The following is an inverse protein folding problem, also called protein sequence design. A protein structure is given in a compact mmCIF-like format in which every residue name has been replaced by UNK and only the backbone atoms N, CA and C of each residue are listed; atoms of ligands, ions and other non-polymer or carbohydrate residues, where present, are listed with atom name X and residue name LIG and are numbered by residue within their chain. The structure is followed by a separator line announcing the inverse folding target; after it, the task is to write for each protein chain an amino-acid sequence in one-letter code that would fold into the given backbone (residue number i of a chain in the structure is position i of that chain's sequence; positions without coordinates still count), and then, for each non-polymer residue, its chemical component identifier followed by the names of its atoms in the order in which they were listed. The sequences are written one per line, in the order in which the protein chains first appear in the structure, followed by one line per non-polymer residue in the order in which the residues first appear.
data_IF_192059644401
#
_entry.id   IF_192059644401
#
_cell.length_a   1.000
_cell.length_b   1.000
_cell.length_c   1.000
_cell.angle_alpha   90.00
_cell.angle_beta   90.00
_cell.angle_gamma   90.00
#
_symmetry.space_group_name_H-M   'P 1'
#
loop_
_entity.id
_entity.type
_entity.pdbx_description
1 polymer ?
#
# COMPACT_ATOMS: atom_id res chain seq x y z
N UNK A 1 38.48 70.25 -20.84
CA UNK A 1 38.86 68.62 -20.62
C UNK A 1 38.14 68.68 -19.37
N UNK A 2 36.70 67.68 -19.86
CA UNK A 2 35.74 67.09 -18.67
C UNK A 2 35.92 65.93 -18.66
N UNK A 3 36.42 65.13 -17.55
CA UNK A 3 36.50 63.84 -17.07
C UNK A 3 35.84 63.46 -16.18
N UNK A 4 34.15 62.58 -16.60
CA UNK A 4 33.12 62.53 -16.06
C UNK A 4 33.90 60.64 -14.72
N UNK A 5 33.95 60.90 -13.94
CA UNK A 5 34.39 59.17 -12.60
C UNK A 5 32.23 58.77 -13.46
N UNK A 6 32.46 57.71 -13.98
CA UNK A 6 31.53 56.39 -13.50
C UNK A 6 31.92 55.67 -12.55
N UNK A 7 31.84 55.79 -11.77
CA UNK A 7 31.58 54.53 -10.68
C UNK A 7 30.54 53.66 -11.04
N UNK A 8 30.94 52.40 -11.30
CA UNK A 8 29.93 51.33 -11.58
C UNK A 8 30.18 50.36 -10.20
N UNK A 9 28.92 50.62 -9.59
CA UNK A 9 28.30 49.56 -8.57
C UNK A 9 28.51 48.21 -8.61
N UNK A 10 29.46 47.59 -8.97
CA UNK A 10 29.42 46.17 -8.75
C UNK A 10 28.05 45.71 -7.59
N UNK A 11 27.09 45.54 -7.82
CA UNK A 11 25.86 44.85 -6.76
C UNK A 11 25.83 43.27 -6.73
N UNK A 12 26.94 42.46 -6.01
CA UNK A 12 27.23 40.91 -5.98
C UNK A 12 25.66 41.08 -5.14
N UNK A 13 24.98 39.97 -5.95
CA UNK A 13 23.76 39.36 -5.84
C UNK A 13 24.01 37.86 -5.22
N UNK A 14 24.37 38.05 -4.09
CA UNK A 14 24.63 36.57 -3.47
C UNK A 14 23.09 35.86 -3.65
N UNK A 15 22.76 35.64 -4.65
CA UNK A 15 21.59 34.31 -5.04
C UNK A 15 22.31 32.83 -4.12
N UNK A 16 21.43 33.01 -2.87
CA UNK A 16 21.47 31.85 -1.66
C UNK A 16 20.86 31.09 -2.98
N UNK A 17 21.56 29.85 -3.02
CA UNK A 17 21.45 28.98 -3.86
C UNK A 17 20.06 27.96 -2.68
N UNK A 18 18.91 28.39 -2.86
CA UNK A 18 18.17 27.54 -2.26
C UNK A 18 18.08 26.21 -2.88
N UNK A 19 18.44 25.26 -2.22
CA UNK A 19 18.54 23.82 -2.66
C UNK A 19 16.94 23.26 -2.94
N UNK A 20 16.57 23.16 -3.91
CA UNK A 20 15.17 22.48 -4.85
C UNK A 20 14.76 21.33 -3.84
N UNK A 21 13.52 21.33 -3.82
CA UNK A 21 12.77 19.86 -3.29
C UNK A 21 13.44 19.17 -4.45
N UNK A 22 13.78 17.99 -3.93
CA UNK A 22 13.47 17.02 -5.12
C UNK A 22 12.43 15.80 -5.18
N UNK A 23 11.63 16.11 -5.92
CA UNK A 23 10.26 14.64 -5.83
C UNK A 23 10.65 13.69 -7.11
N UNK A 24 10.97 12.35 -6.23
CA UNK A 24 10.65 11.66 -7.17
C UNK A 24 9.61 10.69 -7.19
N UNK A 25 8.91 10.31 -8.50
CA UNK A 25 7.44 9.19 -8.52
C UNK A 25 8.31 8.11 -8.81
N UNK A 26 7.41 7.40 -7.39
CA UNK A 26 7.95 5.67 -7.90
C UNK A 26 7.55 4.95 -9.50
N UNK A 27 7.90 4.16 -9.78
CA UNK A 27 7.52 3.73 -10.90
C UNK A 27 6.06 3.33 -11.33
N UNK A 28 5.16 3.92 -12.10
CA UNK A 28 3.67 3.72 -11.96
C UNK A 28 3.37 4.57 -11.17
N UNK A 29 3.91 5.36 -10.50
CA UNK A 29 3.43 5.70 -9.06
C UNK A 29 2.33 7.00 -9.35
N UNK A 30 1.99 7.29 -10.67
CA UNK A 30 1.32 8.22 -11.33
C UNK A 30 -0.30 7.46 -11.67
N UNK A 31 -0.48 5.96 -11.43
CA UNK A 31 -1.48 5.63 -11.21
C UNK A 31 -2.20 5.25 -12.44
N UNK A 32 -1.44 5.57 -13.83
CA UNK A 32 -2.11 5.83 -14.83
C UNK A 32 -2.26 4.48 -15.73
N UNK A 33 -1.38 3.60 -15.78
CA UNK A 33 -0.65 2.59 -16.21
C UNK A 33 -1.45 1.03 -15.71
N UNK A 34 -2.31 0.30 -16.37
CA UNK A 34 -2.85 -0.48 -15.75
C UNK A 34 -2.96 -2.07 -16.69
N UNK A 35 -2.53 -2.98 -16.41
CA UNK A 35 -3.05 -4.40 -16.73
C UNK A 35 -4.83 -5.19 -16.54
N UNK A 36 -5.24 -5.18 -17.32
CA UNK A 36 -6.70 -5.87 -16.66
C UNK A 36 -6.27 -6.97 -17.18
N UNK A 37 -6.61 -8.23 -15.92
CA UNK A 37 -7.03 -9.38 -16.06
C UNK A 37 -8.35 -9.87 -16.05
N UNK A 38 -8.70 -10.54 -17.34
CA UNK A 38 -10.10 -11.36 -17.65
C UNK A 38 -9.89 -12.67 -17.22
N UNK A 39 -10.45 -13.18 -15.70
CA UNK A 39 -10.30 -14.53 -14.87
C UNK A 39 -12.09 -14.98 -14.93
N UNK A 40 -11.96 -15.95 -14.95
CA UNK A 40 -13.06 -16.98 -15.23
C UNK A 40 -13.41 -17.79 -13.63
N UNK A 41 -14.16 -17.25 -12.78
CA UNK A 41 -14.74 -18.13 -11.41
C UNK A 41 -15.15 -19.56 -11.76
N UNK A 42 -14.59 -20.60 -11.44
CA UNK A 42 -15.45 -21.71 -11.43
C UNK A 42 -16.77 -21.97 -11.57
N UNK A 43 -17.53 -22.64 -12.15
CA UNK A 43 -19.22 -22.81 -12.38
C UNK A 43 -19.73 -23.31 -11.04
N UNK A 44 -18.70 -23.99 -10.48
CA UNK A 44 -19.49 -24.82 -9.16
C UNK A 44 -19.88 -23.19 -7.82
N UNK A 45 -18.99 -21.99 -8.01
CA UNK A 45 -19.49 -20.49 -7.48
C UNK A 45 -20.64 -19.68 -8.43
N UNK A 46 -20.83 -20.29 -9.29
CA UNK A 46 -21.90 -19.61 -10.55
C UNK A 46 -21.21 -19.02 -11.67
N UNK A 47 -19.38 -19.87 -12.03
CA UNK A 47 -19.55 -19.28 -13.25
C UNK A 47 -18.95 -17.71 -13.81
N UNK A 48 -18.98 -16.83 -12.97
CA UNK A 48 -18.47 -15.54 -13.36
C UNK A 48 -17.53 -15.13 -13.84
N UNK A 49 -17.36 -14.07 -15.01
CA UNK A 49 -16.34 -13.34 -15.31
C UNK A 49 -15.75 -11.84 -14.34
N UNK A 50 -14.80 -12.21 -13.85
CA UNK A 50 -13.98 -11.28 -12.99
C UNK A 50 -13.04 -10.30 -13.76
N UNK A 51 -12.88 -9.35 -13.08
CA UNK A 51 -12.02 -8.49 -13.68
C UNK A 51 -10.79 -8.26 -12.22
N UNK A 52 -9.65 -8.42 -12.63
CA UNK A 52 -8.78 -7.86 -11.31
C UNK A 52 -7.74 -6.34 -12.39
N UNK A 53 -7.51 -6.05 -11.36
CA UNK A 53 -6.22 -4.48 -12.02
C UNK A 53 -4.90 -4.20 -10.96
N UNK A 54 -4.00 -4.54 -12.04
CA UNK A 54 -2.58 -4.11 -11.33
C UNK A 54 -2.13 -3.45 -12.22
N UNK A 55 -0.72 -2.35 -11.61
CA UNK A 55 -0.41 -1.17 -12.14
C UNK A 55 0.89 -1.96 -12.72
N UNK A 56 1.41 -1.55 -13.98
CA UNK A 56 2.40 -1.78 -15.03
C UNK A 56 1.85 -1.86 -16.64
N UNK A 57 2.47 -2.48 -17.58
CA UNK A 57 2.49 -2.14 -18.81
C UNK A 57 0.66 -1.93 -19.37
N UNK A 58 0.16 -1.30 -20.12
CA UNK A 58 -0.87 -1.62 -20.27
C UNK A 58 -1.06 -2.81 -21.39
N UNK A 59 -1.73 -3.56 -20.80
CA UNK A 59 -2.03 -5.39 -21.36
C UNK A 59 -3.12 -5.79 -21.10
N UNK A 60 -4.28 -6.59 -21.72
CA UNK A 60 -5.32 -7.40 -21.32
C UNK A 60 -4.55 -8.72 -21.23
N UNK A 61 -5.07 -9.46 -20.00
CA UNK A 61 -4.61 -11.20 -20.22
C UNK A 61 -5.96 -11.65 -19.79
N UNK A 62 -5.93 -12.86 -20.36
CA UNK A 62 -7.13 -13.78 -20.93
C UNK A 62 -6.79 -15.00 -20.07
N UNK A 63 -7.54 -15.53 -19.06
CA UNK A 63 -7.07 -16.88 -18.28
C UNK A 63 -6.89 -16.76 -17.49
N UNK A 64 -7.14 -17.79 -16.39
CA UNK A 64 -6.78 -18.03 -15.03
C UNK A 64 -5.37 -18.38 -14.66
N UNK A 65 -4.68 -17.29 -15.19
CA UNK A 65 -3.09 -17.74 -14.82
C UNK A 65 -3.01 -16.70 -13.81
N UNK A 66 -1.80 -17.41 -12.13
CA UNK A 66 -1.12 -16.36 -12.01
C UNK A 66 -0.50 -15.15 -11.95
N UNK A 67 -0.71 -14.49 -11.16
CA UNK A 67 0.11 -12.99 -11.35
C UNK A 67 1.18 -12.61 -11.05
N UNK A 68 2.32 -12.13 -11.49
CA UNK A 68 3.39 -11.27 -10.71
C UNK A 68 3.77 -10.12 -11.56
N UNK A 69 4.38 -9.38 -11.17
CA UNK A 69 4.44 -8.19 -11.73
C UNK A 69 5.51 -7.76 -12.86
N UNK A 70 4.99 -7.05 -13.17
CA UNK A 70 5.57 -7.13 -14.87
C UNK A 70 6.53 -5.39 -15.16
N UNK A 71 7.43 -5.56 -15.87
CA UNK A 71 8.12 -4.20 -16.23
C UNK A 71 8.65 -3.32 -14.89
N UNK A 72 8.98 -4.73 -13.97
CA UNK A 72 9.68 -3.88 -12.99
C UNK A 72 8.85 -3.03 -11.80
N UNK A 73 7.78 -2.99 -11.86
CA UNK A 73 6.44 -2.41 -11.73
C UNK A 73 6.83 -3.28 -9.68
N UNK A 74 6.96 -1.90 -9.28
CA UNK A 74 6.82 -2.10 -7.50
C UNK A 74 5.62 -2.22 -6.64
N UNK A 75 4.54 -2.18 -7.56
CA UNK A 75 3.53 -2.45 -6.97
C UNK A 75 2.49 -3.88 -6.78
N UNK A 76 2.27 -4.15 -5.47
CA UNK A 76 1.20 -5.06 -5.10
C UNK A 76 -0.22 -4.72 -4.48
N UNK A 77 -1.27 -5.20 -5.06
CA UNK A 77 -2.69 -4.89 -3.94
C UNK A 77 -3.42 -5.97 -3.91
N UNK A 78 -4.41 -5.64 -3.69
CA UNK A 78 -5.66 -6.68 -3.00
C UNK A 78 -6.55 -7.28 -3.76
N UNK A 79 -6.41 -7.04 -4.83
CA UNK A 79 -6.85 -7.87 -6.19
C UNK A 79 -6.14 -9.27 -5.80
N UNK A 80 -7.00 -10.41 -5.82
CA UNK A 80 -6.37 -11.52 -6.31
C UNK A 80 -7.10 -12.86 -6.76
N UNK A 81 -6.25 -13.67 -7.66
CA UNK A 81 -7.00 -14.69 -8.13
C UNK A 81 -6.49 -16.18 -6.56
N UNK A 82 -7.33 -17.01 -6.52
CA UNK A 82 -7.17 -18.03 -5.45
C UNK A 82 -7.65 -19.04 -6.03
N UNK A 83 -6.82 -20.13 -6.06
CA UNK A 83 -7.15 -21.97 -6.80
C UNK A 83 -7.28 -22.88 -5.51
N UNK A 84 -8.22 -23.10 -4.63
CA UNK A 84 -8.21 -23.49 -3.65
C UNK A 84 -8.70 -25.30 -4.10
N UNK A 85 -8.29 -25.88 -3.75
CA UNK A 85 -8.80 -27.50 -4.32
C UNK A 85 -9.42 -27.27 -5.80
N UNK A 86 -8.99 -26.55 -6.77
CA UNK A 86 -9.22 -26.35 -8.02
C UNK A 86 -10.27 -25.34 -8.51
N UNK A 87 -10.62 -25.30 -6.74
CA UNK A 87 -11.93 -23.65 -7.16
C UNK A 87 -11.41 -22.42 -7.64
N UNK A 88 -11.35 -21.94 -8.50
CA UNK A 88 -11.00 -20.56 -9.15
C UNK A 88 -11.66 -19.50 -8.51
N UNK A 89 -11.41 -18.67 -7.54
CA UNK A 89 -12.46 -17.52 -6.97
C UNK A 89 -11.55 -16.18 -7.37
N UNK A 90 -11.76 -14.94 -7.29
CA UNK A 90 -11.32 -13.75 -7.09
C UNK A 90 -11.91 -13.02 -5.81
N UNK A 91 -11.19 -12.01 -5.97
CA UNK A 91 -11.59 -10.85 -5.35
C UNK A 91 -11.37 -9.27 -5.90
N UNK A 92 -11.74 -8.44 -6.28
CA UNK A 92 -11.58 -7.08 -6.59
C UNK A 92 -11.64 -5.94 -5.43
N UNK A 93 -10.90 -5.62 -5.00
CA UNK A 93 -11.06 -4.50 -4.50
C UNK A 93 -10.22 -2.71 -4.42
N UNK A 94 -9.55 -3.09 -5.49
CA UNK A 94 -8.79 -2.19 -6.26
C UNK A 94 -9.24 -1.94 -7.86
N UNK A 95 -9.31 -0.71 -7.94
CA UNK A 95 -10.27 -0.31 -9.45
C UNK A 95 -9.06 1.37 -10.13
N UNK A 96 -8.43 0.74 -11.16
CA UNK A 96 -8.45 1.91 -12.17
C UNK A 96 -9.88 3.10 -11.73
N UNK A 97 -9.38 5.00 -11.85
CA UNK A 97 -10.94 5.48 -12.27
C UNK A 97 -10.40 6.81 -12.42
N UNK A 98 -10.96 6.88 -13.65
CA UNK A 98 -10.78 8.12 -14.19
C UNK A 98 -10.41 9.49 -13.21
N UNK A 99 -9.48 10.30 -13.62
CA UNK A 99 -9.07 11.41 -13.23
C UNK A 99 -8.32 12.37 -14.01
N UNK A 100 -8.73 13.68 -14.14
CA UNK A 100 -8.56 14.75 -15.14
C UNK A 100 -7.98 13.79 -16.72
N UNK A 101 -7.03 14.04 -17.33
CA UNK A 101 -6.59 13.23 -18.50
C UNK A 101 -6.01 11.90 -18.18
N UNK A 102 -5.97 11.44 -16.96
CA UNK A 102 -5.18 10.14 -16.48
C UNK A 102 -6.21 9.35 -16.08
N UNK A 103 -5.62 8.48 -15.08
CA UNK A 103 -6.56 7.48 -13.77
C UNK A 103 -5.89 7.92 -12.46
N UNK A 104 -6.42 7.00 -11.84
CA UNK A 104 -6.02 7.19 -10.22
C UNK A 104 -6.20 5.54 -9.70
N UNK A 105 -5.52 5.62 -8.56
CA UNK A 105 -6.03 4.12 -8.03
C UNK A 105 -7.07 4.70 -7.14
N UNK A 106 -8.74 3.73 -7.14
CA UNK A 106 -9.51 3.66 -6.15
C UNK A 106 -9.59 1.86 -5.37
N UNK A 107 -9.54 2.53 -4.48
CA UNK A 107 -9.22 1.23 -2.98
C UNK A 107 -11.09 1.31 -2.58
N UNK A 108 -11.39 0.19 -2.68
CA UNK A 108 -12.65 0.23 -2.04
C UNK A 108 -12.46 -0.97 -0.80
N UNK A 109 -13.46 -0.89 0.21
CA UNK A 109 -13.94 -1.79 1.54
C UNK A 109 -15.15 -2.13 0.89
N UNK A 110 -15.50 -3.54 1.02
CA UNK A 110 -16.97 -4.23 0.42
C UNK A 110 -17.24 -5.40 1.10
N UNK A 111 -18.22 -6.04 0.78
CA UNK A 111 -18.56 -7.31 1.27
C UNK A 111 -18.16 -8.37 -0.20
N UNK A 112 -17.21 -9.09 -0.06
CA UNK A 112 -17.12 -9.59 -1.26
C UNK A 112 -18.29 -11.27 -0.93
N UNK A 113 -19.18 -11.99 -1.85
CA UNK A 113 -20.06 -12.99 -1.34
C UNK A 113 -20.00 -13.84 -2.74
N UNK A 114 -20.08 -15.39 -2.06
CA UNK A 114 -19.93 -16.36 -2.91
C UNK A 114 -21.29 -17.14 -2.79
N UNK A 115 -22.08 -17.45 -3.60
CA UNK A 115 -22.68 -18.74 -3.48
C UNK A 115 -21.88 -20.06 -4.22
N UNK A 116 -21.86 -21.45 -2.92
CA UNK A 116 -21.04 -22.29 -3.49
C UNK A 116 -22.82 -23.29 -3.68
N UNK A 117 -23.20 -24.00 -4.88
CA UNK A 117 -24.07 -24.21 -5.83
C UNK A 117 -23.65 -26.03 -4.74
N UNK A 118 -25.41 -25.81 -3.97
CA UNK A 118 -25.52 -27.12 -2.90
C UNK A 118 -24.99 -26.95 -1.44
N UNK A 119 -24.35 -25.88 -1.25
CA UNK A 119 -23.35 -25.77 -0.45
C UNK A 119 -24.17 -24.20 0.65
N UNK A 120 -23.03 -23.78 1.31
CA UNK A 120 -22.97 -22.59 2.31
C UNK A 120 -22.70 -21.63 1.60
N UNK A 121 -23.07 -20.17 1.61
CA UNK A 121 -22.75 -18.93 1.51
C UNK A 121 -21.91 -18.20 2.16
N UNK A 122 -20.65 -18.15 1.57
CA UNK A 122 -19.56 -17.58 2.32
C UNK A 122 -19.56 -16.22 2.24
N UNK A 123 -19.44 -15.24 2.96
CA UNK A 123 -19.40 -13.72 2.95
C UNK A 123 -18.11 -13.08 3.68
N UNK A 124 -17.54 -12.38 2.80
CA UNK A 124 -16.18 -12.07 3.82
C UNK A 124 -15.97 -10.81 3.18
N UNK A 125 -15.73 -10.01 4.08
CA UNK A 125 -15.18 -8.10 4.29
C UNK A 125 -13.73 -8.38 3.56
N UNK A 126 -13.53 -7.76 2.42
CA UNK A 126 -12.29 -7.43 2.16
C UNK A 126 -12.21 -5.51 2.09
N UNK A 127 -10.80 -5.06 2.54
CA UNK A 127 -10.45 -4.43 2.15
C UNK A 127 -9.50 -3.83 0.62
N UNK A 128 -9.64 -2.97 0.03
CA UNK A 128 -9.07 -2.19 -0.60
C UNK A 128 -7.56 -1.89 -0.05
N UNK A 129 -6.30 -2.05 -0.82
CA UNK A 129 -4.50 -2.25 -0.31
C UNK A 129 -4.19 -2.16 -1.52
N UNK A 130 -3.08 -1.42 -1.45
CA UNK A 130 -2.10 -1.07 -2.43
C UNK A 130 -1.01 -0.91 -1.44
N UNK A 131 0.56 -1.45 -1.97
CA UNK A 131 1.31 -1.37 -1.15
C UNK A 131 2.92 -1.99 -2.56
N UNK A 132 3.82 -0.90 -1.96
CA UNK A 132 5.41 -1.96 -2.43
C UNK A 132 5.61 -3.21 -1.95
N UNK A 133 5.72 -4.02 -3.44
CA UNK A 133 5.63 -5.60 -3.11
C UNK A 133 5.06 -6.06 -4.17
N UNK A 134 4.76 -7.88 -4.17
CA UNK A 134 3.65 -8.34 -4.62
C UNK A 134 3.11 -9.50 -3.40
N UNK A 135 2.43 -10.32 -4.41
CA UNK A 135 1.50 -11.25 -4.00
C UNK A 135 2.18 -12.91 -4.52
N UNK A 136 2.21 -13.53 -4.00
CA UNK A 136 2.79 -15.02 -4.67
C UNK A 136 1.09 -15.69 -4.82
N UNK A 137 0.71 -15.43 -6.34
CA UNK A 137 -0.66 -16.01 -6.50
C UNK A 137 -0.35 -17.42 -7.24
N UNK A 138 -1.46 -18.88 -7.40
CA UNK A 138 -2.23 -18.15 -6.84
C UNK A 138 -2.33 -18.35 -5.44
N UNK A 139 -3.52 -18.21 -4.46
CA UNK A 139 -3.43 -18.24 -3.22
C UNK A 139 -4.59 -19.38 -2.93
N UNK A 140 -3.45 -20.26 -2.30
CA UNK A 140 -3.87 -21.92 -2.54
C UNK A 140 -4.71 -22.28 -1.26
N UNK A 141 -4.48 -21.83 -0.31
CA UNK A 141 -5.17 -21.74 1.21
C UNK A 141 -6.20 -20.82 1.64
N UNK A 142 -7.01 -21.23 2.88
CA UNK A 142 -7.68 -19.62 3.15
C UNK A 142 -7.11 -19.15 4.40
N UNK A 143 -6.35 -19.44 4.61
CA UNK A 143 -5.49 -19.23 5.74
C UNK A 143 -3.88 -18.73 5.98
N UNK A 144 -4.02 -18.76 4.33
CA UNK A 144 -2.70 -18.39 3.41
C UNK A 144 -2.58 -16.68 2.89
N UNK A 145 -3.49 -16.48 3.38
CA UNK A 145 -3.60 -15.35 2.61
C UNK A 145 -2.78 -14.15 2.62
N UNK A 146 -2.15 -14.14 4.09
CA UNK A 146 -0.98 -13.23 4.26
C UNK A 146 0.45 -13.38 4.12
N UNK A 147 0.79 -14.76 3.83
CA UNK A 147 1.65 -15.88 3.79
C UNK A 147 2.17 -15.73 2.36
N UNK A 148 0.90 -15.18 1.36
CA UNK A 148 1.00 -15.00 -0.10
C UNK A 148 1.83 -13.64 0.01
N UNK A 149 2.00 -12.28 0.79
CA UNK A 149 2.51 -11.08 0.88
C UNK A 149 4.06 -11.42 1.09
N UNK A 150 4.57 -10.35 -0.01
CA UNK A 150 6.05 -10.31 -0.11
C UNK A 150 6.07 -8.35 0.05
N UNK A 151 5.72 -8.09 1.39
CA UNK A 151 5.84 -6.31 1.78
C UNK A 151 7.25 -5.78 1.74
N UNK A 152 7.20 -4.58 1.07
CA UNK A 152 8.55 -4.30 0.65
C UNK A 152 9.56 -4.30 -0.06
N UNK A 153 10.35 -3.45 -0.69
CA UNK A 153 10.96 -3.24 -2.12
C UNK A 153 12.82 -3.29 -1.65
N UNK A 154 13.64 -3.48 -1.89
CA UNK A 154 15.07 -3.03 -2.10
C UNK A 154 15.00 -1.76 -1.85
N UNK A 155 15.91 -0.86 -1.29
CA UNK A 155 15.97 0.63 -0.86
C UNK A 155 17.21 1.17 -0.09
N UNK A 156 17.91 1.84 -0.40
CA UNK A 156 18.95 1.99 0.33
C UNK A 156 18.95 3.66 0.09
N UNK A 157 18.22 4.58 -0.12
CA UNK A 157 18.13 5.71 -0.36
C UNK A 157 18.02 6.23 1.39
N UNK A 158 17.85 8.24 1.71
CA UNK A 158 17.39 8.90 2.84
C UNK A 158 16.13 9.49 2.43
N UNK A 159 14.93 9.43 2.01
CA UNK A 159 14.31 10.48 1.44
C UNK A 159 13.36 11.39 3.07
N UNK A 160 13.17 12.36 2.70
CA UNK A 160 12.37 13.41 3.56
C UNK A 160 11.04 13.30 4.22
N UNK A 161 10.53 12.39 2.81
CA UNK A 161 9.20 12.77 2.89
C UNK A 161 8.43 11.72 2.03
N UNK A 162 6.93 10.79 2.51
CA UNK A 162 6.67 10.72 1.40
C UNK A 162 5.44 11.70 0.78
N UNK A 163 5.24 11.76 -0.59
CA UNK A 163 4.17 12.67 -0.87
C UNK A 163 3.14 11.81 -1.88
N UNK A 164 2.14 12.30 -2.10
CA UNK A 164 1.53 12.14 -2.72
C UNK A 164 -0.20 12.55 -2.86
N UNK A 165 -0.90 12.59 -4.08
CA UNK A 165 -2.44 13.12 -3.69
C UNK A 165 -3.14 11.77 -3.34
N UNK A 166 -4.17 12.10 -2.89
CA UNK A 166 -5.25 11.35 -2.08
C UNK A 166 -6.79 12.11 -2.04
N UNK A 167 -8.37 10.91 -2.19
CA UNK A 167 -9.16 11.57 -1.78
C UNK A 167 -9.59 10.32 -0.68
N UNK A 168 -10.51 10.31 0.14
CA UNK A 168 -11.51 9.81 1.01
C UNK A 168 -12.75 9.79 1.38
N UNK A 169 -13.38 8.65 1.29
CA UNK A 169 -14.76 8.87 1.37
C UNK A 169 -15.25 7.65 2.39
N UNK A 170 -15.36 8.35 3.90
CA UNK A 170 -16.08 7.24 5.26
C UNK A 170 -17.42 6.87 4.65
N UNK A 171 -17.38 5.47 5.66
CA UNK A 171 -18.63 5.38 5.12
C UNK A 171 -19.26 5.76 5.79
N UNK A 172 -19.19 6.50 6.62
CA UNK A 172 -20.22 6.93 7.86
C UNK A 172 -20.81 5.93 8.84
N UNK A 173 -20.44 4.81 9.16
CA UNK A 173 -20.65 4.09 10.04
C UNK A 173 -19.94 4.10 11.32
N UNK A 174 -20.60 4.44 12.73
CA UNK A 174 -20.25 4.38 14.04
C UNK A 174 -18.91 3.23 13.88
N UNK A 175 -19.17 2.07 13.79
CA UNK A 175 -18.79 0.94 14.31
C UNK A 175 -18.07 -0.11 12.75
N UNK A 176 -16.95 -0.39 13.00
CA UNK A 176 -16.52 -1.38 11.72
C UNK A 176 -17.57 -2.97 12.20
N UNK A 177 -17.27 -3.75 10.91
CA UNK A 177 -17.58 -5.30 11.26
C UNK A 177 -16.50 -6.05 11.05
N UNK A 178 -16.73 -7.67 11.48
CA UNK A 178 -15.31 -8.35 11.11
C UNK A 178 -16.16 -9.56 10.36
N UNK A 179 -15.97 -9.76 9.29
CA UNK A 179 -16.74 -11.13 8.40
C UNK A 179 -15.48 -12.01 7.63
N UNK A 180 -15.58 -13.19 8.26
CA UNK A 180 -14.32 -14.16 7.74
C UNK A 180 -14.77 -14.91 7.00
N UNK A 181 -15.78 -15.39 6.25
CA UNK A 181 -16.77 -16.21 5.74
C UNK A 181 -17.15 -17.56 6.16
N UNK A 182 -16.65 -17.53 7.50
CA UNK A 182 -16.77 -19.04 8.48
C UNK A 182 -17.28 -18.44 9.37
N UNK A 183 -17.30 -17.09 10.07
CA UNK A 183 -17.98 -17.38 11.22
C UNK A 183 -18.99 -16.00 11.51
N UNK A 184 -20.15 -16.00 12.20
CA UNK A 184 -20.98 -15.07 12.08
C UNK A 184 -20.42 -13.63 12.06
N UNK A 185 -20.83 -13.01 11.32
CA UNK A 185 -20.53 -11.05 11.01
C UNK A 185 -21.04 -10.94 13.25
N UNK A 186 -19.67 -10.24 13.09
CA UNK A 186 -19.06 -9.36 14.99
C UNK A 186 -19.36 -7.74 14.35
N UNK A 187 -19.48 -7.42 15.16
CA UNK A 187 -19.16 -5.40 15.35
C UNK A 187 -17.82 -5.76 16.10
N UNK A 188 -17.00 -4.97 15.68
CA UNK A 188 -15.69 -4.05 16.28
C UNK A 188 -15.95 -2.57 16.30
N UNK A 189 -16.05 -2.18 17.80
CA UNK A 189 -15.85 -0.75 18.21
C UNK A 189 -15.38 0.00 17.34
N UNK A 190 -15.97 1.38 17.09
CA UNK A 190 -14.85 2.51 16.36
C UNK A 190 -15.38 2.73 15.24
N UNK A 191 -14.95 4.06 14.46
CA UNK A 191 -15.20 4.18 13.47
C UNK A 191 -13.90 3.58 12.54
N UNK A 192 -14.14 3.24 11.24
CA UNK A 192 -13.11 2.72 10.10
C UNK A 192 -12.48 4.25 9.91
N UNK A 193 -11.30 3.86 9.47
CA UNK A 193 -10.30 4.88 8.84
C UNK A 193 -9.33 4.35 7.58
N UNK A 194 -9.26 4.74 6.34
CA UNK A 194 -8.03 4.88 5.85
C UNK A 194 -6.78 5.22 6.51
N UNK A 195 -5.74 4.73 5.99
CA UNK A 195 -4.52 4.66 6.29
C UNK A 195 -3.49 4.50 5.22
N UNK A 196 -2.55 5.24 5.78
CA UNK A 196 -0.84 5.25 4.99
C UNK A 196 0.09 4.79 5.57
N UNK A 197 0.80 3.76 5.58
CA UNK A 197 2.48 3.60 6.25
C UNK A 197 3.61 3.48 5.05
N UNK A 198 4.82 4.28 5.56
CA UNK A 198 5.68 4.20 5.21
C UNK A 198 7.05 4.42 5.84
N UNK A 199 7.44 2.78 6.04
CA UNK A 199 8.59 2.38 6.48
C UNK A 199 9.96 2.17 6.07
N UNK A 200 10.96 2.71 6.83
CA UNK A 200 12.25 2.01 6.81
C UNK A 200 12.83 1.16 7.43
N UNK A 201 13.41 0.06 6.50
CA UNK A 201 13.77 -0.88 7.62
C UNK A 201 15.35 -1.24 7.36
N UNK A 202 16.07 -1.62 8.25
CA UNK A 202 17.09 -2.51 8.28
C UNK A 202 16.98 -4.10 8.28
N UNK A 203 17.12 -4.84 6.98
CA UNK A 203 16.48 -6.34 7.24
C UNK A 203 17.67 -6.88 7.38
N UNK A 204 17.77 -7.85 8.00
CA UNK A 204 18.68 -9.06 7.79
C UNK A 204 17.86 -10.56 8.09
N UNK A 205 18.40 -11.88 7.65
CA UNK A 205 17.86 -12.86 7.52
C UNK A 205 18.98 -13.67 7.93
N UNK A 206 18.07 -14.61 9.11
CA UNK A 206 18.80 -15.56 10.00
C UNK A 206 19.08 -17.18 9.04
N UNK A 207 19.70 -18.07 9.71
CA UNK A 207 19.70 -19.32 8.86
C UNK A 207 18.69 -20.08 8.80
N UNK A 208 17.72 -20.21 9.80
CA UNK A 208 16.64 -20.99 9.97
C UNK A 208 15.66 -19.88 8.57
N UNK A 209 16.15 -18.80 7.59
CA UNK A 209 15.26 -17.81 7.11
C UNK A 209 13.88 -17.02 8.01
N UNK A 210 14.28 -16.65 8.76
CA UNK A 210 13.20 -15.46 9.50
C UNK A 210 14.21 -14.36 9.42
N UNK A 211 13.00 -13.31 8.46
CA UNK A 211 12.97 -12.02 8.26
C UNK A 211 13.41 -11.18 9.89
N UNK A 212 13.94 -10.57 10.41
CA UNK A 212 14.46 -9.79 11.39
C UNK A 212 14.91 -8.35 10.81
N UNK A 213 13.87 -7.66 11.35
CA UNK A 213 14.19 -6.29 10.87
C UNK A 213 14.65 -4.88 12.14
N UNK A 214 15.07 -3.86 12.45
CA UNK A 214 14.91 -2.61 12.72
C UNK A 214 14.57 -1.74 12.23
N UNK A 215 13.78 -0.71 12.70
CA UNK A 215 12.91 0.17 11.67
C UNK A 215 13.61 1.34 11.99
N UNK A 216 14.29 1.95 11.17
CA UNK A 216 14.92 3.30 10.62
C UNK A 216 14.05 4.66 10.63
N UNK A 217 13.05 4.68 9.62
CA UNK A 217 12.10 5.64 9.52
C UNK A 217 10.44 5.04 9.26
N UNK A 218 10.02 6.09 10.16
CA UNK A 218 8.74 5.90 9.95
C UNK A 218 7.63 7.36 9.77
N UNK A 219 6.77 6.99 9.05
CA UNK A 219 5.61 8.28 8.28
C UNK A 219 4.38 7.16 8.54
N UNK A 220 3.14 7.08 9.26
CA UNK A 220 2.23 6.75 8.98
C UNK A 220 1.13 8.21 9.25
N UNK A 221 -0.30 7.89 8.68
CA UNK A 221 -1.47 8.36 8.80
C UNK A 221 -2.48 7.78 9.12
N UNK A 222 -3.93 8.12 9.58
CA UNK A 222 -5.02 7.71 9.42
C UNK A 222 -5.85 8.89 8.95
N UNK A 223 -7.05 8.47 8.18
CA UNK A 223 -7.36 9.56 7.24
C UNK A 223 -9.04 8.86 8.14
N UNK A 224 -9.60 9.60 8.85
CA UNK A 224 -11.02 9.48 9.76
C UNK A 224 -12.18 10.27 9.33
N UNK A 225 -12.13 11.23 8.32
CA UNK A 225 -12.98 11.64 7.71
C UNK A 225 -12.91 12.11 6.16
N UNK A 226 -13.89 12.14 5.29
CA UNK A 226 -14.23 12.23 4.19
C UNK A 226 -13.69 13.56 3.49
N UNK A 227 -12.83 13.70 2.54
CA UNK A 227 -12.62 14.84 1.74
C UNK A 227 -12.67 14.90 0.31
N UNK A 228 -12.53 15.86 -0.27
CA UNK A 228 -12.10 15.71 -1.53
C UNK A 228 -10.70 15.53 -2.10
N UNK A 229 -10.15 15.67 -3.09
CA UNK A 229 -8.77 16.04 -3.37
C UNK A 229 -8.12 16.72 -2.42
N UNK A 230 -6.96 15.87 -2.04
CA UNK A 230 -6.18 16.85 -1.60
C UNK A 230 -4.41 16.40 -2.28
N UNK A 231 -3.79 17.59 -3.14
CA UNK A 231 -2.73 17.51 -3.90
C UNK A 231 -1.79 17.76 -3.17
N UNK A 232 -0.61 16.60 -3.42
CA UNK A 232 0.43 16.99 -2.81
C UNK A 232 0.90 16.74 -1.40
N UNK A 233 0.16 16.30 -0.74
CA UNK A 233 -0.22 15.73 0.36
C UNK A 233 0.96 15.00 1.00
N UNK A 234 1.96 15.90 1.65
CA UNK A 234 3.58 15.93 2.15
C UNK A 234 3.77 14.92 3.88
N UNK A 235 4.19 14.19 3.94
CA UNK A 235 4.09 13.16 5.34
C UNK A 235 5.53 13.17 5.22
N UNK A 236 6.08 13.78 6.45
CA UNK A 236 7.56 13.93 7.04
C UNK A 236 7.81 12.16 7.46
N UNK A 237 8.97 11.81 6.67
CA UNK A 237 9.88 10.52 7.47
C UNK A 237 10.31 10.75 9.16
N UNK A 238 9.96 10.86 9.69
CA UNK A 238 10.74 10.61 11.18
C UNK A 238 11.86 9.64 10.99
N UNK A 239 13.10 9.57 11.78
CA UNK A 239 14.01 8.77 11.89
C UNK A 239 14.56 8.45 13.26
N UNK A 240 14.57 7.58 13.42
CA UNK A 240 14.91 6.66 15.09
C UNK A 240 14.14 6.40 15.52
N UNK A 241 14.20 6.41 16.76
CA UNK A 241 12.98 5.85 17.80
C UNK A 241 12.61 6.95 18.45
N UNK A 242 11.24 7.07 17.50
CA UNK A 242 9.96 7.95 17.53
C UNK A 242 9.00 8.05 18.66
N UNK A 243 9.27 7.23 19.48
CA UNK A 243 8.24 6.65 20.81
C UNK A 243 7.99 7.79 21.29
N UNK A 244 8.69 8.58 21.71
CA UNK A 244 8.28 10.29 22.62
C UNK A 244 8.02 11.40 21.59
N UNK A 245 7.75 10.78 19.71
CA UNK A 245 7.67 12.50 19.12
C UNK A 245 5.92 13.06 19.66
N UNK A 246 5.70 13.78 19.70
CA UNK A 246 3.99 13.70 19.76
C UNK A 246 3.10 13.35 19.07
N UNK A 247 3.60 13.28 17.57
CA UNK A 247 2.97 12.28 16.30
C UNK A 247 2.83 11.13 16.79
N UNK A 248 3.55 10.55 17.30
CA UNK A 248 3.70 8.71 17.24
C UNK A 248 2.51 8.45 17.86
N UNK A 249 1.82 7.62 16.63
CA UNK A 249 0.42 6.83 16.91
C UNK A 249 0.81 5.47 17.42
N UNK A 250 0.82 4.65 18.52
CA UNK A 250 1.27 3.06 18.25
C UNK A 250 0.64 2.63 17.72
N UNK A 251 -0.58 2.71 17.42
CA UNK A 251 -1.79 1.80 16.42
C UNK A 251 -1.62 1.78 15.37
N UNK A 252 -0.23 2.30 15.01
CA UNK A 252 0.20 2.51 13.57
C UNK A 252 1.45 2.49 13.40
N UNK A 253 2.22 2.76 14.53
CA UNK A 253 3.97 3.08 14.53
C UNK A 253 4.94 1.86 15.12
N UNK A 254 4.08 1.46 16.18
CA UNK A 254 4.57 0.72 16.86
C UNK A 254 5.26 -0.68 16.38
N UNK A 255 6.37 -1.08 16.54
CA UNK A 255 7.63 -2.54 16.05
C UNK A 255 6.36 -3.72 16.09
N UNK A 256 6.45 -4.08 14.33
CA UNK A 256 5.45 -5.17 14.37
C UNK A 256 3.97 -5.03 13.77
N UNK A 257 3.77 -3.85 14.36
CA UNK A 257 2.15 -3.00 13.97
C UNK A 257 2.38 -3.09 12.31
N UNK A 258 1.10 -3.97 12.06
CA UNK A 258 0.65 -4.62 10.60
C UNK A 258 0.57 -5.63 10.32
N UNK A 259 1.87 -6.18 11.18
CA UNK A 259 1.99 -7.67 10.85
C UNK A 259 2.56 -7.89 9.47
N UNK A 260 3.40 -7.24 8.79
CA UNK A 260 3.78 -7.74 6.95
C UNK A 260 5.03 -8.59 7.21
N UNK A 261 4.64 -9.44 5.98
CA UNK A 261 5.46 -10.37 5.46
C UNK A 261 6.51 -10.37 4.25
N UNK A 262 7.47 -10.91 4.46
CA UNK A 262 8.32 -10.82 3.17
C UNK A 262 9.24 -12.27 2.79
N UNK A 263 8.98 -12.24 1.61
CA UNK A 263 9.86 -13.47 1.41
C UNK A 263 11.13 -13.59 1.35
N UNK A 264 11.61 -14.80 1.99
CA UNK A 264 13.07 -15.01 2.50
C UNK A 264 13.92 -15.74 1.09
N UNK A 265 14.88 -16.12 1.79
CA UNK A 265 16.16 -16.37 0.32
C UNK A 265 15.72 -17.96 0.06
N UNK A 266 14.65 -18.66 0.63
CA UNK A 266 14.40 -19.59 0.61
C UNK A 266 13.39 -19.87 -0.44
N UNK A 267 12.13 -18.74 -0.53
CA UNK A 267 10.72 -18.49 -1.07
C UNK A 267 9.83 -18.52 -0.36
N UNK A 268 10.54 -18.37 0.98
CA UNK A 268 9.13 -18.60 1.60
C UNK A 268 8.30 -17.12 2.06
N UNK A 269 7.40 -17.05 2.50
CA UNK A 269 6.78 -15.50 3.06
C UNK A 269 6.58 -15.83 4.77
N UNK A 270 7.50 -14.58 5.26
CA UNK A 270 7.86 -14.82 6.54
C UNK A 270 7.12 -13.81 7.17
N UNK A 271 6.89 -13.68 8.60
CA UNK A 271 6.96 -12.36 9.09
C UNK A 271 8.27 -11.94 9.42
N UNK A 272 7.99 -10.45 9.28
CA UNK A 272 8.94 -9.41 10.04
C UNK A 272 9.32 -9.25 10.85
N UNK A 273 9.74 -9.51 11.62
CA UNK A 273 10.27 -9.82 13.04
C UNK A 273 10.91 -8.05 13.38
N UNK A 274 10.26 -6.87 13.75
CA UNK A 274 10.55 -5.92 14.46
C UNK A 274 11.33 -5.85 15.44
N UNK A 275 12.59 -6.10 15.71
CA UNK A 275 13.37 -5.97 16.91
C UNK A 275 13.40 -4.91 17.67
N UNK A 276 13.94 -3.84 17.27
CA UNK A 276 14.13 -2.46 17.58
C UNK A 276 14.07 -1.26 16.58
N UNK A 277 14.76 -0.35 17.27
CA UNK A 277 14.85 0.93 16.24
C UNK A 277 16.16 1.01 16.22
N UNK A 278 16.61 1.56 14.73
CA UNK A 278 18.02 1.45 14.43
C UNK A 278 18.29 3.11 14.71
N UNK A 279 19.75 3.17 14.42
CA UNK A 279 20.06 4.29 14.97
C UNK A 279 19.60 5.51 14.08
N UNK A 280 19.24 6.48 13.84
CA UNK A 280 18.50 7.78 12.82
C UNK A 280 19.48 7.78 11.95
N UNK A 281 21.16 7.18 11.41
CA UNK A 281 21.77 7.76 10.57
C UNK A 281 22.00 6.31 10.13
N UNK A 282 21.44 5.28 10.28
CA UNK A 282 21.54 4.20 9.70
C UNK A 282 21.07 4.18 7.76
N UNK A 283 21.75 3.42 7.23
CA UNK A 283 21.23 3.41 5.69
C UNK A 283 19.92 1.86 5.74
N UNK A 284 18.73 2.33 5.26
CA UNK A 284 17.86 1.53 4.99
C UNK A 284 18.65 0.39 3.99
N UNK A 285 17.84 -0.89 4.11
CA UNK A 285 17.76 -2.06 3.03
C UNK A 285 16.40 -1.83 2.73
N UNK A 286 15.29 -1.84 3.28
CA UNK A 286 13.99 -1.97 2.87
C UNK A 286 13.41 -1.09 3.36
N UNK A 287 12.21 -0.53 1.96
CA UNK A 287 11.15 0.29 2.17
C UNK A 287 9.79 -0.20 2.34
N UNK A 288 9.23 -0.53 3.10
CA UNK A 288 7.42 -0.30 2.89
C UNK A 288 6.89 0.55 3.05
N UNK A 289 5.97 0.60 1.84
CA UNK A 289 4.68 1.78 1.70
C UNK A 289 3.22 1.11 1.39
N UNK A 290 1.90 1.43 2.31
CA UNK A 290 1.09 0.30 2.19
C UNK A 290 0.27 1.64 2.10
N UNK A 291 -0.63 1.76 1.46
CA UNK A 291 -2.31 2.17 1.64
C UNK A 291 -3.51 1.01 1.60
N UNK A 292 -4.44 1.00 2.56
CA UNK A 292 -5.72 0.31 3.02
C UNK A 292 -7.02 1.27 3.06
N UNK A 293 -7.91 1.05 2.80
CA UNK A 293 -9.10 2.11 2.75
C UNK A 293 -9.66 1.24 4.19
N UNK A 294 -9.15 0.59 4.99
CA UNK A 294 -9.54 0.50 6.11
C UNK A 294 -8.41 0.11 7.22
N UNK A 295 -9.21 0.47 8.38
CA UNK A 295 -7.79 0.01 9.67
C UNK A 295 -8.67 -1.30 10.36
N UNK A 296 -7.81 -2.42 11.07
CA UNK A 296 -8.21 -3.44 11.41
C UNK A 296 -7.59 -4.81 11.34
N UNK A 297 -7.01 -4.62 9.86
CA UNK A 297 -6.53 -5.85 9.44
C UNK A 297 -7.37 -6.70 8.61
N UNK A 298 -6.97 -7.99 8.86
CA UNK A 298 -8.08 -8.78 7.21
C UNK A 298 -9.57 -9.42 8.12
N UNK A 299 -10.00 -8.40 7.01
CA UNK A 299 -11.73 -8.89 7.25
C UNK A 299 -12.25 -7.84 8.57
N UNK A 300 -11.37 -6.99 8.67
CA UNK A 300 -12.10 -5.97 9.53
C UNK A 300 -12.58 -4.62 9.19
N UNK A 301 -13.73 -3.78 8.69
CA UNK A 301 -13.53 -2.71 8.34
C UNK A 301 -15.10 -2.25 8.35
N UNK A 302 -15.03 -1.46 7.58
CA UNK A 302 -16.72 -1.08 6.84
C UNK A 302 -16.85 -0.44 5.42
N UNK A 303 -17.95 -1.39 4.93
CA UNK A 303 -18.48 -1.46 3.77
C UNK A 303 -18.64 -0.14 3.16
N UNK A 304 -17.91 0.57 2.10
CA UNK A 304 -18.16 1.54 1.13
C UNK A 304 -17.34 2.69 2.15
N UNK A 305 -16.43 2.40 3.09
CA UNK A 305 -15.21 3.36 3.11
C UNK A 305 -14.12 3.27 1.81
N UNK A 306 -13.83 4.10 1.08
CA UNK A 306 -13.03 4.64 0.08
C UNK A 306 -11.90 5.60 0.27
N UNK A 307 -10.72 4.77 -0.70
CA UNK A 307 -9.51 5.87 -0.64
C UNK A 307 -9.13 5.90 -2.01
N UNK A 308 -8.97 6.78 -2.60
CA UNK A 308 -8.06 7.17 -3.88
C UNK A 308 -6.49 7.85 -3.74
N UNK A 309 -5.83 7.19 -4.21
CA UNK A 309 -4.66 7.44 -4.42
C UNK A 309 -4.05 8.06 -5.88
N UNK A 310 -3.21 8.82 -5.59
CA UNK A 310 -2.63 9.19 -7.23
C UNK A 310 -0.98 9.71 -7.09
N UNK A 311 -0.04 9.90 -7.76
CA UNK A 311 1.55 10.86 -8.13
C UNK A 311 2.01 10.54 -6.57
N UNK A 312 1.97 8.74 -6.43
CA UNK A 312 3.25 8.55 -5.27
C UNK A 312 4.03 8.21 -5.11
N UNK A 313 4.85 9.13 -4.83
CA UNK A 313 6.65 9.30 -4.43
C UNK A 313 7.22 9.54 -3.52
N UNK A 314 8.69 9.90 -3.24
CA UNK A 314 9.33 10.29 -2.05
C UNK A 314 10.36 11.65 -2.41
N UNK A 315 10.20 12.57 -1.66
CA UNK A 315 10.94 13.86 -1.36
C UNK A 315 12.16 13.38 -0.96
N UNK A 316 13.84 14.44 -1.43
CA UNK A 316 14.49 14.44 -0.78
C UNK A 316 15.08 15.97 -0.65
#
# INVERSE_FOLDING_TARGET
MNRYYVCIICAMFAVSAMAQEKFELFKYGDMDHWITRRIEESAIIGGNVKYLYELGPEKKIDGNEPYVNQDGCPWGNSNIMAKVVGIVKTNTSVYPEKRNSGKCARLETHIESVKVLGMVNITVLASGSMFLGDIKEPITGTKDGEKALNCGVPFTKRPKAIRYDYKVKASGAQDRIRMTGFSKKSVVKGKDAAIMVCFLQKRTEDAEGNIIAKRIGTAAVKYTASSDWVDGATYEIMYGDITKDSRYVPELMALGTGGYHARNSKGESVMIKETGWADKDETPTHLIVQFTSSIGGAYVGSPGNTLWLDNVGLVY
#
